data_IF_635703455878
#
_entry.id   IF_635703455878
#
_cell.length_a   1.000
_cell.length_b   1.000
_cell.length_c   1.000
_cell.angle_alpha   90.00
_cell.angle_beta   90.00
_cell.angle_gamma   90.00
#
_symmetry.space_group_name_H-M   'P 1'
#
loop_
_entity.id
_entity.type
_entity.pdbx_description
1 polymer ?
#
# COMPACT_ATOMS: atom_id res chain seq x y z
N UNK A 1 16.50 -8.88 -15.00
CA UNK A 1 15.52 -8.55 -13.79
C UNK A 1 15.02 -7.17 -13.54
N UNK A 2 13.95 -6.80 -13.38
CA UNK A 2 13.92 -5.40 -12.72
C UNK A 2 13.73 -5.49 -11.47
N UNK A 3 14.23 -4.65 -10.23
CA UNK A 3 13.79 -4.28 -9.25
C UNK A 3 12.66 -4.10 -8.84
N UNK A 4 11.49 -4.78 -8.07
CA UNK A 4 10.46 -3.87 -7.89
C UNK A 4 10.75 -2.88 -7.07
N UNK A 5 9.72 -1.91 -7.04
CA UNK A 5 9.32 -0.22 -6.46
C UNK A 5 8.32 -0.06 -6.09
N UNK A 6 8.57 0.31 -4.73
CA UNK A 6 7.63 0.41 -3.87
C UNK A 6 7.63 1.96 -3.64
N UNK A 7 6.66 2.67 -3.86
CA UNK A 7 6.55 5.13 -3.15
C UNK A 7 5.75 5.15 -2.61
N UNK A 8 5.69 6.22 -1.96
CA UNK A 8 4.48 6.78 -1.46
C UNK A 8 4.28 8.08 -2.67
N UNK A 9 2.86 8.39 -2.91
CA UNK A 9 2.04 9.36 -3.70
C UNK A 9 2.59 10.67 -3.01
N UNK A 10 4.36 11.64 -3.93
CA UNK A 10 4.58 12.32 -3.38
C UNK A 10 3.87 13.89 -3.45
N UNK A 11 2.38 13.53 -3.78
CA UNK A 11 1.77 14.47 -3.75
C UNK A 11 0.43 14.50 -2.74
N UNK A 12 0.03 13.69 -1.86
CA UNK A 12 -0.76 13.44 -1.25
C UNK A 12 -0.54 14.81 0.21
N UNK A 13 -1.68 15.32 0.64
CA UNK A 13 -1.19 15.84 1.69
C UNK A 13 -1.67 14.94 2.90
N UNK A 14 -0.14 14.74 3.90
CA UNK A 14 -0.34 13.99 4.73
C UNK A 14 -0.15 14.58 6.27
N UNK A 15 -0.67 15.78 6.27
CA UNK A 15 -1.11 16.34 7.32
C UNK A 15 -2.47 16.97 7.67
N UNK A 16 -3.25 16.22 8.56
CA UNK A 16 -4.61 16.34 8.70
C UNK A 16 -4.87 16.83 10.33
N UNK A 17 -5.65 17.35 10.75
CA UNK A 17 -6.68 17.64 12.07
C UNK A 17 -6.80 16.39 13.38
N UNK A 18 -6.91 16.54 14.03
CA UNK A 18 -7.20 14.99 14.83
C UNK A 18 -8.56 15.30 14.26
N UNK A 19 -9.30 13.97 14.47
CA UNK A 19 -10.92 13.46 14.09
C UNK A 19 -10.84 13.59 12.81
N UNK A 20 -10.26 14.03 11.59
CA UNK A 20 -10.26 14.05 9.93
C UNK A 20 -9.73 12.45 9.74
N UNK A 21 -10.13 12.41 8.81
CA UNK A 21 -9.84 11.28 7.68
C UNK A 21 -8.91 11.47 7.15
N UNK A 22 -7.44 10.56 7.15
CA UNK A 22 -6.78 11.01 6.35
C UNK A 22 -6.36 9.09 5.32
N UNK A 23 -6.24 10.02 3.78
CA UNK A 23 -5.64 8.30 3.06
C UNK A 23 -4.19 8.44 2.62
N UNK A 24 -3.60 7.39 2.88
CA UNK A 24 -1.82 7.29 2.83
C UNK A 24 -2.14 6.58 1.51
N UNK A 25 -1.66 6.91 0.14
CA UNK A 25 -1.31 6.26 -1.03
C UNK A 25 -0.33 5.44 -1.60
N UNK A 26 -0.45 4.63 -2.17
CA UNK A 26 1.45 4.17 -2.20
C UNK A 26 1.12 3.52 -3.54
N UNK A 27 1.93 3.58 -4.25
CA UNK A 27 2.28 2.87 -5.90
C UNK A 27 3.36 1.89 -5.31
N UNK A 28 3.07 0.89 -6.25
CA UNK A 28 3.98 -0.60 -6.45
C UNK A 28 4.20 -0.57 -7.95
N UNK A 29 5.34 -0.74 -8.87
CA UNK A 29 5.85 -1.19 -9.69
C UNK A 29 6.47 -3.17 -9.70
N UNK A 30 5.90 -4.45 -10.02
CA UNK A 30 6.70 -5.31 -9.74
C UNK A 30 5.85 -6.23 -11.00
N UNK A 31 6.95 -7.14 -11.62
CA UNK A 31 6.83 -8.56 -11.85
C UNK A 31 5.77 -9.83 -11.67
N UNK A 32 5.76 -9.46 -10.43
CA UNK A 32 5.45 -10.51 -9.45
C UNK A 32 3.47 -10.93 -9.81
N UNK A 33 3.49 -11.82 -10.45
CA UNK A 33 2.10 -12.52 -10.71
C UNK A 33 1.02 -12.79 -9.10
N UNK A 34 2.15 -12.27 -7.90
CA UNK A 34 1.53 -12.72 -6.52
C UNK A 34 1.76 -11.12 -5.74
N UNK A 35 1.37 -10.30 -5.53
CA UNK A 35 1.37 -9.20 -4.65
C UNK A 35 0.61 -9.45 -3.08
N UNK A 36 1.65 -9.31 -2.43
CA UNK A 36 0.80 -8.49 -1.41
C UNK A 36 1.62 -7.32 -0.66
N UNK A 37 0.78 -6.40 -0.08
CA UNK A 37 1.29 -5.28 0.71
C UNK A 37 0.95 -5.31 2.20
N UNK A 38 1.78 -4.99 3.00
CA UNK A 38 1.75 -4.75 4.71
C UNK A 38 2.35 -3.34 4.71
N UNK A 39 1.09 -2.81 5.83
CA UNK A 39 1.00 -1.60 6.13
C UNK A 39 1.61 -1.49 7.59
N UNK A 40 2.60 -0.54 7.92
CA UNK A 40 2.95 -0.66 9.24
C UNK A 40 3.10 1.01 9.70
N UNK A 41 2.67 1.60 11.06
CA UNK A 41 3.42 2.81 11.62
C UNK A 41 3.80 2.23 12.19
N UNK A 42 4.92 3.77 12.40
CA UNK A 42 6.27 4.18 13.27
C UNK A 42 6.14 5.27 13.78
N UNK A 43 6.27 4.83 15.24
CA UNK A 43 6.04 6.11 16.09
C UNK A 43 8.17 6.41 15.98
N UNK A 44 8.36 7.75 16.49
CA UNK A 44 10.27 8.35 16.59
C UNK A 44 10.70 7.24 17.46
N UNK A 45 11.55 6.34 16.93
CA UNK A 45 12.59 5.35 18.17
C UNK A 45 11.58 4.39 18.87
N UNK A 46 10.81 4.28 18.18
CA UNK A 46 9.72 3.03 17.89
C UNK A 46 10.22 1.93 16.69
N UNK A 47 9.73 0.66 17.13
CA UNK A 47 9.74 -0.38 15.94
C UNK A 47 8.44 -0.12 15.37
N UNK A 48 8.62 -0.46 13.72
CA UNK A 48 7.09 -0.93 13.42
C UNK A 48 6.54 -1.41 13.96
N UNK A 49 5.34 -0.74 13.85
CA UNK A 49 3.91 -1.58 14.43
C UNK A 49 3.15 -2.17 13.31
N UNK A 50 2.45 -3.37 13.05
CA UNK A 50 1.80 -3.88 11.83
C UNK A 50 0.52 -3.11 12.28
N UNK A 51 0.23 -2.73 11.05
CA UNK A 51 -1.46 -2.14 10.68
C UNK A 51 -2.10 -3.52 9.80
N UNK A 52 -2.08 -3.76 8.88
CA UNK A 52 -2.61 -4.64 8.04
C UNK A 52 -2.31 -4.75 6.66
N UNK A 53 -2.52 -6.25 6.05
CA UNK A 53 -1.93 -7.08 4.88
C UNK A 53 -3.13 -6.62 3.81
N UNK A 54 -2.65 -6.66 2.35
CA UNK A 54 -3.48 -6.80 1.40
C UNK A 54 -2.93 -7.47 0.04
N UNK A 55 -3.87 -8.57 -0.10
CA UNK A 55 -3.61 -8.99 -1.34
C UNK A 55 -3.68 -8.19 -2.63
N UNK A 56 -2.64 -7.19 -3.17
CA UNK A 56 -2.48 -6.19 -4.11
C UNK A 56 -2.78 -6.66 -5.66
N UNK A 57 -2.57 -8.55 -5.58
CA UNK A 57 -2.03 -9.02 -7.01
C UNK A 57 -2.25 -10.70 -6.61
N UNK A 58 -3.51 -11.61 -6.95
CA UNK A 58 -2.97 -12.96 -7.05
C UNK A 58 -3.37 -13.32 -8.64
N UNK A 59 -2.65 -14.36 -8.47
CA UNK A 59 -3.04 -15.36 -10.14
C UNK A 59 -4.36 -15.55 -10.01
N UNK A 60 -5.15 -14.58 -10.54
CA UNK A 60 -6.32 -14.96 -11.53
C UNK A 60 -6.43 -16.07 -12.70
N UNK A 61 -6.64 -17.08 -12.47
CA UNK A 61 -7.00 -18.14 -13.38
C UNK A 61 -8.63 -17.25 -14.07
N UNK A 62 -8.56 -16.61 -15.25
CA UNK A 62 -9.28 -15.49 -15.79
C UNK A 62 -10.62 -14.83 -14.61
N UNK A 63 -10.70 -13.36 -14.77
CA UNK A 63 -11.89 -12.82 -14.70
C UNK A 63 -12.18 -11.68 -13.38
N UNK A 64 -11.93 -10.57 -14.08
CA UNK A 64 -13.01 -8.95 -13.77
C UNK A 64 -11.73 -8.55 -12.66
N UNK A 65 -10.69 -7.65 -12.45
CA UNK A 65 -9.95 -6.53 -11.85
C UNK A 65 -11.18 -6.53 -10.76
N UNK A 66 -10.33 -6.44 -9.29
CA UNK A 66 -11.42 -6.19 -8.22
C UNK A 66 -11.63 -4.55 -8.25
N UNK A 67 -12.29 -3.53 -7.92
CA UNK A 67 -12.25 -2.44 -7.99
C UNK A 67 -11.76 -2.39 -7.07
N UNK A 68 -10.95 -0.65 -7.17
CA UNK A 68 -10.08 -0.02 -5.78
C UNK A 68 -11.29 0.42 -4.97
N UNK A 69 -11.85 -0.05 -4.40
CA UNK A 69 -12.30 0.54 -3.46
C UNK A 69 -11.24 1.30 -2.35
N UNK A 70 -10.64 2.52 -2.90
CA UNK A 70 -10.69 3.34 -1.95
C UNK A 70 -9.98 4.30 -2.71
#
# INVERSE_FOLDING_TARGET
>A
MAADQIGPNKYANIISTEGESLTLSCSYDTTSSYVELSWYRQYLNKEPQYLIRKYARSYRGTGTPAEPRF
#
